data_IF_787366302399
#
_entry.id   IF_787366302399
#
_cell.length_a   1.000
_cell.length_b   1.000
_cell.length_c   1.000
_cell.angle_alpha   90.00
_cell.angle_beta   90.00
_cell.angle_gamma   90.00
#
_symmetry.space_group_name_H-M   'P 1'
#
loop_
_entity.id
_entity.type
_entity.pdbx_description
1 polymer ?
#
# COMPACT_ATOMS: atom_id res chain seq x y z
N UNK A 1 -9.54 7.17 29.32
CA UNK A 1 -10.11 8.31 29.02
C UNK A 1 -10.07 9.26 30.46
N UNK A 2 -9.22 10.62 30.62
CA UNK A 2 -9.15 10.80 31.74
C UNK A 2 -7.50 11.07 32.33
N UNK A 3 -7.00 11.05 30.61
CA UNK A 3 -5.47 10.59 30.95
C UNK A 3 -4.68 12.00 30.06
N UNK A 4 -3.98 12.96 31.27
CA UNK A 4 -3.04 14.06 30.63
C UNK A 4 -2.23 13.89 30.62
N UNK A 5 -1.24 14.66 29.22
CA UNK A 5 0.32 15.02 29.23
C UNK A 5 0.91 15.71 29.97
N UNK A 6 1.76 15.08 31.00
CA UNK A 6 2.57 16.48 31.44
C UNK A 6 3.95 16.27 30.75
N UNK A 7 4.18 16.83 30.09
CA UNK A 7 6.08 17.50 29.03
C UNK A 7 6.71 18.28 30.40
N UNK A 8 7.62 17.66 30.87
CA UNK A 8 8.73 18.10 31.78
C UNK A 8 9.37 19.26 31.54
N UNK A 9 9.94 18.88 30.15
CA UNK A 9 10.77 19.73 29.49
C UNK A 9 10.22 20.44 27.50
N UNK A 10 9.25 21.62 27.93
CA UNK A 10 8.98 21.79 26.50
C UNK A 10 9.43 23.54 26.55
N UNK A 11 10.84 23.08 25.78
CA UNK A 11 12.21 24.95 25.20
C UNK A 11 12.37 24.74 27.24
N UNK A 12 11.96 26.00 28.16
CA UNK A 12 12.58 25.90 29.28
C UNK A 12 11.28 25.83 30.13
N UNK A 13 9.94 25.54 29.61
CA UNK A 13 9.04 25.56 30.66
C UNK A 13 8.60 24.07 30.83
N UNK A 14 7.36 23.76 31.77
CA UNK A 14 6.68 22.71 31.91
C UNK A 14 5.28 22.81 30.77
N UNK A 15 5.20 22.09 29.47
CA UNK A 15 3.41 22.30 29.81
C UNK A 15 2.48 20.75 30.02
N UNK A 16 1.37 20.95 30.57
CA UNK A 16 0.52 20.28 31.17
C UNK A 16 -0.84 20.48 30.19
N UNK A 17 -1.32 19.26 29.55
CA UNK A 17 -2.30 19.68 28.53
C UNK A 17 -3.51 18.98 29.32
N UNK A 18 -3.77 18.80 30.43
CA UNK A 18 -4.64 19.37 31.32
C UNK A 18 -5.80 20.89 31.73
N UNK A 19 -4.81 21.40 31.84
CA UNK A 19 -4.63 23.24 31.61
C UNK A 19 -5.43 23.56 30.27
N UNK A 20 -5.48 24.94 30.89
CA UNK A 20 -6.36 25.47 29.39
C UNK A 20 -5.27 25.83 28.24
N UNK A 21 -4.25 26.32 28.32
CA UNK A 21 -2.69 26.40 27.88
C UNK A 21 -2.34 25.41 27.06
N UNK A 22 -2.28 24.19 27.85
CA UNK A 22 -1.98 23.01 27.43
C UNK A 22 -2.72 22.25 26.14
N UNK A 23 -4.02 22.28 26.27
CA UNK A 23 -5.18 21.91 25.08
C UNK A 23 -5.01 23.11 24.21
N UNK A 24 -4.76 24.33 24.24
CA UNK A 24 -4.49 25.10 23.37
C UNK A 24 -3.43 24.63 22.30
N UNK A 25 -2.52 24.59 23.11
CA UNK A 25 -1.63 24.48 22.25
C UNK A 25 -1.93 22.78 21.81
N UNK A 26 -1.67 21.97 22.43
CA UNK A 26 -2.10 20.45 21.89
C UNK A 26 -2.77 20.10 20.36
N UNK A 27 -3.96 21.25 20.55
CA UNK A 27 -4.93 21.50 19.20
C UNK A 27 -4.07 22.08 18.39
N UNK A 28 -2.94 23.35 18.39
CA UNK A 28 -2.25 23.87 17.58
C UNK A 28 -1.64 22.66 16.80
N UNK A 29 -0.88 21.92 17.93
CA UNK A 29 0.04 20.88 17.11
C UNK A 29 -1.17 19.60 16.22
N UNK A 30 -1.46 19.68 16.72
CA UNK A 30 -2.94 18.63 15.99
C UNK A 30 -3.49 19.23 14.24
N UNK A 31 -3.73 20.56 14.14
CA UNK A 31 -3.63 21.13 13.09
C UNK A 31 -2.62 21.38 12.49
N UNK A 32 -1.56 21.91 13.34
CA UNK A 32 -0.34 21.97 11.89
C UNK A 32 0.29 20.72 11.62
N UNK A 33 -0.34 19.18 12.17
CA UNK A 33 -0.21 18.16 11.57
C UNK A 33 -0.79 17.34 10.68
N UNK A 34 -2.22 18.00 10.99
CA UNK A 34 -3.11 17.84 9.53
C UNK A 34 -2.41 18.53 8.31
N UNK A 35 -2.44 19.73 8.64
CA UNK A 35 -1.82 21.17 7.37
C UNK A 35 -0.68 20.45 6.33
N UNK A 36 0.46 19.56 7.22
CA UNK A 36 1.96 19.09 6.74
C UNK A 36 1.11 17.76 6.34
N UNK A 37 0.37 16.90 6.48
CA UNK A 37 -0.13 15.99 5.70
C UNK A 37 -0.77 16.05 4.60
N UNK A 38 -1.46 17.39 4.48
CA UNK A 38 -2.46 17.90 3.27
C UNK A 38 -1.06 18.16 2.17
N UNK A 39 -0.49 19.06 2.38
CA UNK A 39 0.44 19.95 1.88
C UNK A 39 1.78 18.49 1.52
N UNK A 40 1.97 17.94 2.23
CA UNK A 40 2.87 16.30 1.83
C UNK A 40 1.97 15.67 0.55
N UNK A 41 0.82 15.60 0.70
CA UNK A 41 -0.18 14.64 -0.49
C UNK A 41 -0.67 15.83 -1.87
N UNK A 42 -0.70 16.95 -1.59
CA UNK A 42 -0.29 17.84 -2.61
C UNK A 42 1.09 17.53 -3.84
N UNK A 43 1.87 17.90 -2.72
CA UNK A 43 3.06 17.57 -3.73
C UNK A 43 3.29 16.10 -3.92
N UNK A 44 2.62 14.86 -3.55
CA UNK A 44 2.64 13.69 -3.81
C UNK A 44 2.10 13.54 -5.03
N UNK A 45 0.78 14.41 -5.02
CA UNK A 45 -0.05 14.14 -6.27
C UNK A 45 0.26 14.80 -7.43
N UNK A 46 1.28 15.63 -7.65
CA UNK A 46 2.26 16.74 -8.34
C UNK A 46 3.28 15.58 -9.17
N UNK A 47 3.79 15.15 -7.76
CA UNK A 47 4.87 14.07 -8.18
C UNK A 47 4.33 12.74 -9.07
N UNK A 48 3.51 12.11 -8.84
CA UNK A 48 2.32 11.32 -9.37
C UNK A 48 1.99 11.69 -10.78
N UNK A 49 1.43 12.51 -11.10
CA UNK A 49 0.73 13.51 -12.07
C UNK A 49 2.52 13.19 -12.97
N UNK A 50 3.40 14.05 -12.77
CA UNK A 50 4.65 13.93 -13.66
C UNK A 50 4.74 12.60 -14.22
N UNK A 51 5.43 11.90 -12.92
CA UNK A 51 5.61 10.14 -13.46
C UNK A 51 4.47 9.75 -14.52
N UNK A 52 3.12 9.96 -14.48
CA UNK A 52 2.71 9.57 -15.07
C UNK A 52 2.50 9.67 -16.44
N UNK A 53 2.54 11.27 -16.69
CA UNK A 53 3.00 11.95 -17.70
C UNK A 53 4.02 11.30 -18.37
N UNK A 54 5.36 11.05 -17.52
CA UNK A 54 6.21 10.21 -18.01
C UNK A 54 6.44 8.79 -18.25
N UNK A 55 4.93 8.63 -18.21
CA UNK A 55 4.46 6.77 -18.62
C UNK A 55 5.54 5.92 -18.18
N UNK A 56 6.08 6.31 -16.40
CA UNK A 56 7.25 5.77 -15.16
C UNK A 56 6.45 4.58 -14.62
N UNK A 57 4.85 4.53 -14.53
CA UNK A 57 4.62 3.42 -14.16
C UNK A 57 4.19 2.37 -14.91
N UNK A 58 4.40 1.54 -14.40
CA UNK A 58 4.30 -0.35 -15.40
C UNK A 58 3.59 -0.82 -14.31
N UNK A 59 2.84 -0.64 -13.54
CA UNK A 59 1.91 -1.21 -12.42
C UNK A 59 2.69 -2.67 -11.58
N UNK A 60 2.16 -3.78 -10.78
CA UNK A 60 2.88 -4.70 -10.73
C UNK A 60 3.68 -5.44 -11.81
N UNK A 61 4.83 -5.83 -11.47
CA UNK A 61 5.94 -7.16 -12.27
C UNK A 61 4.34 -8.37 -12.53
N UNK A 62 4.29 -8.81 -13.51
CA UNK A 62 3.41 -9.64 -14.27
C UNK A 62 3.54 -11.11 -13.76
N UNK A 63 4.25 -11.55 -12.70
CA UNK A 63 4.73 -12.75 -12.06
C UNK A 63 4.02 -13.91 -11.91
N UNK A 64 2.65 -14.09 -12.46
CA UNK A 64 2.34 -15.21 -12.44
C UNK A 64 1.60 -15.31 -14.18
N UNK A 65 1.43 -13.71 -14.84
CA UNK A 65 1.28 -13.96 -16.20
C UNK A 65 2.13 -14.48 -17.42
N UNK A 66 3.42 -13.96 -16.57
CA UNK A 66 4.90 -14.84 -17.08
C UNK A 66 4.90 -16.34 -16.93
N UNK A 67 4.37 -16.96 -16.21
CA UNK A 67 3.88 -18.55 -15.99
C UNK A 67 3.02 -19.03 -17.04
N UNK A 68 2.00 -17.95 -17.63
CA UNK A 68 1.08 -18.81 -18.10
C UNK A 68 1.39 -19.79 -19.38
N UNK A 69 2.22 -19.86 -20.28
CA UNK A 69 2.71 -20.73 -21.02
C UNK A 69 2.80 -22.17 -20.70
N UNK A 70 3.67 -21.79 -19.65
CA UNK A 70 4.60 -23.01 -18.69
C UNK A 70 2.77 -23.76 -18.06
N UNK A 71 2.22 -23.06 -17.55
CA UNK A 71 0.68 -23.33 -17.23
C UNK A 71 0.09 -24.30 -17.97
N UNK A 72 0.19 -23.81 -19.10
CA UNK A 72 -1.06 -23.85 -20.23
C UNK A 72 -0.47 -25.51 -21.02
N UNK A 73 1.23 -25.86 -20.74
CA UNK A 73 1.51 -26.55 -20.97
C UNK A 73 1.72 -27.77 -20.17
N UNK A 74 1.10 -27.60 -19.39
CA UNK A 74 0.81 -28.83 -17.85
C UNK A 74 -0.05 -28.87 -17.77
N UNK A 75 -1.04 -28.01 -18.32
CA UNK A 75 -2.70 -28.32 -17.68
C UNK A 75 -2.88 -28.91 -19.18
N UNK A 76 -1.93 -28.80 -20.33
CA UNK A 76 -2.26 -30.50 -21.91
C UNK A 76 -1.89 -31.21 -21.44
N UNK A 77 -1.10 -31.41 -20.32
CA UNK A 77 -0.12 -32.63 -20.00
C UNK A 77 -1.37 -33.33 -18.47
N UNK A 78 -2.13 -32.99 -18.50
CA UNK A 78 -3.44 -33.66 -17.97
C UNK A 78 -3.24 -33.52 -16.39
N UNK A 79 -2.28 -32.46 -16.48
CA UNK A 79 -2.26 -32.23 -14.77
C UNK A 79 -3.03 -31.26 -14.21
N UNK A 80 -3.38 -31.93 -12.73
CA UNK A 80 -4.61 -31.09 -12.13
C UNK A 80 -4.22 -29.46 -11.71
N UNK A 81 -5.02 -28.73 -11.53
CA UNK A 81 -4.69 -27.00 -11.24
C UNK A 81 -4.00 -26.80 -10.18
N UNK A 82 -3.97 -27.55 -9.32
CA UNK A 82 -3.52 -27.77 -7.77
C UNK A 82 -1.93 -28.33 -7.99
N UNK A 83 -1.68 -29.05 -8.75
CA UNK A 83 0.10 -29.74 -9.19
C UNK A 83 0.29 -28.67 -9.79
N UNK A 84 -0.35 -27.73 -10.83
CA UNK A 84 0.39 -26.60 -11.70
C UNK A 84 0.56 -25.85 -11.03
N UNK A 85 -0.18 -25.00 -10.11
CA UNK A 85 0.09 -24.39 -8.74
C UNK A 85 0.99 -24.77 -8.47
N UNK A 86 1.29 -25.94 -7.74
CA UNK A 86 2.61 -26.09 -6.80
C UNK A 86 4.07 -26.05 -7.65
N UNK A 87 3.94 -26.77 -8.59
CA UNK A 87 5.16 -26.66 -9.74
C UNK A 87 5.49 -25.34 -9.69
N UNK A 88 4.38 -24.55 -10.55
CA UNK A 88 4.96 -22.98 -10.69
C UNK A 88 5.11 -22.45 -9.54
N UNK A 89 5.18 -22.30 -8.29
CA UNK A 89 4.56 -21.35 -7.05
C UNK A 89 4.09 -20.48 -7.26
N UNK A 90 2.79 -20.96 -7.77
CA UNK A 90 1.58 -19.47 -8.13
C UNK A 90 0.19 -19.56 -7.72
N UNK A 91 -0.54 -18.61 -7.37
CA UNK A 91 -1.88 -19.66 -6.19
C UNK A 91 -2.74 -19.84 -7.62
N UNK A 92 -3.30 -21.00 -7.11
CA UNK A 92 -4.42 -21.42 -8.15
C UNK A 92 -5.71 -20.69 -9.03
N UNK A 93 -5.95 -19.37 -8.16
CA UNK A 93 -6.55 -18.41 -9.17
C UNK A 93 -5.54 -17.80 -10.41
N UNK A 94 -4.44 -17.69 -9.77
CA UNK A 94 -3.38 -17.30 -11.12
C UNK A 94 -3.68 -18.40 -12.62
N UNK A 95 -3.36 -19.74 -11.58
CA UNK A 95 -3.24 -21.15 -12.51
C UNK A 95 -4.65 -20.66 -13.67
N UNK A 96 -6.28 -20.74 -12.79
CA UNK A 96 -7.73 -20.50 -14.12
C UNK A 96 -7.46 -19.13 -14.38
N UNK A 97 -6.73 -18.24 -14.43
CA UNK A 97 -6.94 -16.94 -15.05
C UNK A 97 -5.85 -16.87 -16.08
N UNK A 98 -4.26 -17.79 -15.93
CA UNK A 98 -4.32 -18.47 -17.17
C UNK A 98 -4.80 -19.00 -18.31
N UNK A 99 -5.28 -20.05 -17.75
CA UNK A 99 -5.96 -20.71 -18.63
C UNK A 99 -7.27 -20.50 -19.21
N UNK A 100 -7.62 -20.15 -18.33
CA UNK A 100 -9.15 -18.73 -18.90
C UNK A 100 -8.63 -17.95 -19.70
N UNK A 101 -7.30 -16.94 -20.26
CA UNK A 101 -6.73 -16.24 -20.83
C UNK A 101 -6.12 -16.97 -22.18
N UNK A 102 -6.10 -18.33 -22.12
CA UNK A 102 -5.96 -19.18 -22.87
C UNK A 102 -6.93 -20.36 -24.10
N UNK A 103 -8.06 -20.25 -23.20
CA UNK A 103 -9.46 -20.69 -23.99
C UNK A 103 -9.34 -21.95 -23.25
N UNK A 104 -8.84 -22.84 -22.75
CA UNK A 104 -8.89 -24.18 -21.64
C UNK A 104 -9.38 -24.38 -20.91
N UNK A 105 -10.01 -23.00 -20.57
CA UNK A 105 -11.53 -23.45 -19.40
C UNK A 105 -11.83 -21.93 -19.56
#
# INVERSE_FOLDING_TARGET
>A
RGVGLKVLQFGKDTLDTTGAYGRLMLNMFAAFAEFERDLMRERQKEGIAKAKAEKKYKGRKPTARAKAGEADSLFQQQKSVSEIAASLGIGRGSVYRALAAAGLK
#
